data_IF_748593939273
#
_entry.id   IF_748593939273
#
_cell.length_a   1.000
_cell.length_b   1.000
_cell.length_c   1.000
_cell.angle_alpha   90.00
_cell.angle_beta   90.00
_cell.angle_gamma   90.00
#
_symmetry.space_group_name_H-M   'P 1'
#
loop_
_entity.id
_entity.type
_entity.pdbx_description
1 polymer ?
#
# COMPACT_ATOMS: atom_id res chain seq x y z
N UNK A 1 -7.55 -5.33 -0.67
CA UNK A 1 -7.05 -4.93 0.76
C UNK A 1 -5.49 -5.05 0.62
N UNK A 2 -4.89 -4.33 1.86
CA UNK A 2 -3.26 -4.52 1.75
C UNK A 2 -2.68 -5.43 2.69
N UNK A 3 -1.56 -6.03 1.54
CA UNK A 3 -1.01 -7.03 2.44
C UNK A 3 0.20 -6.54 2.77
N UNK A 4 0.09 -5.90 4.73
CA UNK A 4 1.65 -5.54 5.06
C UNK A 4 2.36 -6.47 5.08
N UNK A 5 1.86 -7.56 5.65
CA UNK A 5 3.39 -8.45 5.69
C UNK A 5 4.27 -8.75 4.37
N UNK A 6 3.52 -8.99 3.22
CA UNK A 6 4.24 -8.96 2.02
C UNK A 6 4.70 -7.82 1.79
N UNK A 7 4.49 -6.40 2.03
CA UNK A 7 5.32 -5.12 1.92
C UNK A 7 6.78 -4.99 2.82
N UNK A 8 6.56 -5.52 3.88
CA UNK A 8 7.85 -5.52 4.83
C UNK A 8 8.45 -6.66 4.39
N UNK A 9 8.12 -7.61 3.92
CA UNK A 9 9.32 -8.14 2.82
C UNK A 9 10.23 -8.30 1.48
N UNK A 10 9.20 -6.85 1.08
CA UNK A 10 9.80 -6.17 -0.24
C UNK A 10 10.67 -4.89 -0.10
N UNK A 11 12.11 -5.08 -0.77
CA UNK A 11 12.81 -4.37 -0.71
C UNK A 11 12.95 -3.15 -1.83
N UNK A 12 13.75 -2.36 -1.73
CA UNK A 12 13.67 -1.01 -2.10
C UNK A 12 13.15 0.52 -1.92
N UNK A 13 13.13 1.52 -2.61
CA UNK A 13 13.10 2.65 -2.45
C UNK A 13 11.67 2.74 -2.43
N UNK A 14 10.58 2.21 -3.68
CA UNK A 14 9.28 2.28 -3.61
C UNK A 14 8.70 1.35 -2.35
N UNK A 15 8.92 0.15 -1.21
CA UNK A 15 8.06 -0.12 -0.90
C UNK A 15 8.80 0.57 0.20
N UNK A 16 9.82 0.74 0.23
CA UNK A 16 10.11 1.91 1.87
C UNK A 16 9.35 2.86 1.55
N UNK A 17 9.06 3.84 0.95
CA UNK A 17 8.25 4.76 0.46
C UNK A 17 6.76 4.59 1.31
N UNK A 18 6.04 3.20 0.04
CA UNK A 18 4.82 2.87 0.23
C UNK A 18 4.66 2.01 2.06
N UNK A 19 5.63 1.95 2.67
CA UNK A 19 5.68 1.51 4.47
C UNK A 19 5.46 2.83 4.81
N UNK A 20 6.29 3.84 4.81
CA UNK A 20 5.89 5.21 5.45
C UNK A 20 4.73 5.49 5.42
N UNK A 21 3.84 5.67 4.27
CA UNK A 21 2.65 5.83 3.90
C UNK A 21 1.51 5.42 4.87
N UNK A 22 1.62 3.55 4.80
CA UNK A 22 1.23 3.08 5.07
C UNK A 22 0.97 3.04 6.65
N UNK A 23 1.80 3.11 7.36
CA UNK A 23 2.02 3.47 8.68
C UNK A 23 1.49 4.90 8.97
N UNK A 24 1.63 6.15 8.52
CA UNK A 24 0.94 7.22 8.48
C UNK A 24 -0.49 7.28 8.61
N UNK A 25 -1.14 6.51 7.58
CA UNK A 25 -2.18 5.65 7.47
C UNK A 25 -3.05 5.40 8.67
N UNK A 26 -1.93 4.59 9.00
CA UNK A 26 -2.50 3.20 10.27
C UNK A 26 -2.25 3.95 11.62
N UNK A 27 -1.99 4.95 11.81
CA UNK A 27 -1.59 5.80 13.23
C UNK A 27 -2.90 6.86 13.29
N UNK A 28 -3.38 7.44 11.64
CA UNK A 28 -4.33 8.08 11.78
C UNK A 28 -5.63 7.63 11.58
N UNK A 29 -5.85 6.22 11.55
CA UNK A 29 -7.13 5.61 11.46
C UNK A 29 -7.06 4.93 12.49
N UNK A 30 -6.03 5.04 13.69
CA UNK A 30 -5.98 3.98 14.88
C UNK A 30 -6.21 2.60 14.30
N UNK A 31 -5.89 2.26 13.36
CA UNK A 31 -5.91 0.99 12.50
C UNK A 31 -4.93 -0.02 12.47
N UNK A 32 -4.59 -0.83 13.61
CA UNK A 32 -3.69 -1.52 14.06
C UNK A 32 -3.77 -3.27 13.88
N UNK A 33 -4.92 -3.30 12.80
CA UNK A 33 -5.94 -4.75 13.67
C UNK A 33 -4.72 -5.93 12.25
N UNK A 34 -3.85 -6.14 12.95
CA UNK A 34 -3.21 -7.39 11.72
C UNK A 34 -2.43 -7.26 10.83
N UNK A 35 -2.58 -7.89 9.88
CA UNK A 35 -1.43 -7.74 8.75
C UNK A 35 -2.24 -7.24 7.38
N UNK A 36 -3.07 -6.65 7.69
CA UNK A 36 -3.94 -5.76 5.90
C UNK A 36 -4.15 -4.62 6.74
N UNK A 37 -4.46 -3.66 6.13
CA UNK A 37 -4.86 -2.58 5.71
C UNK A 37 -6.00 -2.58 4.16
N UNK A 38 -7.40 -2.02 5.11
CA UNK A 38 -8.06 -1.46 3.70
C UNK A 38 -7.89 -0.24 3.31
N UNK A 39 -7.50 -0.54 1.79
CA UNK A 39 -7.28 0.93 0.90
C UNK A 39 -8.51 1.30 0.51
N UNK A 40 -8.42 2.30 0.39
CA UNK A 40 -9.83 3.78 0.05
C UNK A 40 -9.45 4.22 -1.32
N UNK A 41 -10.66 4.34 -2.11
CA UNK A 41 -9.98 5.05 -3.46
C UNK A 41 -9.34 6.64 -3.16
N UNK A 42 -9.06 6.93 -1.86
CA UNK A 42 -8.18 8.48 -1.73
C UNK A 42 -6.67 7.76 -1.68
N UNK A 43 -6.45 6.88 -0.58
CA UNK A 43 -5.43 5.94 -0.35
C UNK A 43 -4.82 5.19 -2.05
N UNK A 44 -5.56 4.78 -3.04
CA UNK A 44 -5.45 4.44 -4.07
C UNK A 44 -4.51 5.81 -4.90
N UNK A 45 -5.31 6.88 -4.68
CA UNK A 45 -4.91 7.90 -5.36
C UNK A 45 -3.33 8.63 -4.93
N UNK A 46 -3.41 8.37 -3.80
CA UNK A 46 -2.00 8.73 -3.16
C UNK A 46 -0.75 7.69 -3.33
N UNK A 47 -1.13 6.24 -3.24
CA UNK A 47 -0.03 5.41 -3.57
C UNK A 47 -0.23 5.73 -5.38
N UNK A 48 -0.83 6.00 -6.33
CA UNK A 48 -0.35 6.08 -7.42
C UNK A 48 0.73 6.91 -7.78
N UNK A 49 0.41 8.45 -6.89
CA UNK A 49 0.94 9.19 -7.32
C UNK A 49 2.78 9.32 -6.34
N UNK A 50 3.15 8.15 -4.78
CA UNK A 50 3.88 7.01 -4.83
C UNK A 50 4.65 6.84 -5.69
N UNK A 51 3.95 5.74 -6.62
CA UNK A 51 4.30 5.07 -7.66
C UNK A 51 5.09 5.67 -8.74
N UNK A 52 4.34 6.88 -9.17
CA UNK A 52 4.46 7.91 -10.13
C UNK A 52 3.91 7.05 -11.28
N UNK A 53 2.71 6.62 -11.34
CA UNK A 53 1.82 5.59 -12.53
C UNK A 53 0.56 6.31 -11.91
N UNK A 54 -0.85 6.03 -13.31
CA UNK A 54 -2.06 6.39 -12.82
C UNK A 54 -2.76 5.29 -12.13
N UNK A 55 -3.79 5.51 -11.56
CA UNK A 55 -4.49 4.79 -10.44
C UNK A 55 -4.71 3.18 -11.20
N UNK A 56 -4.73 3.29 -12.47
CA UNK A 56 -5.20 1.59 -13.17
C UNK A 56 -4.06 0.73 -12.97
N UNK A 57 -2.80 1.96 -13.25
CA UNK A 57 -1.56 1.12 -13.18
C UNK A 57 -0.86 0.89 -11.82
N UNK A 58 -1.28 1.46 -10.93
CA UNK A 58 -0.87 1.67 -9.67
C UNK A 58 -1.53 0.13 -8.92
N UNK A 59 -2.94 -0.28 -9.37
CA UNK A 59 -3.57 -1.06 -8.95
C UNK A 59 -3.11 -2.48 -9.69
N UNK A 60 -2.57 -2.55 -10.47
CA UNK A 60 -1.81 -3.80 -11.27
C UNK A 60 -0.70 -3.98 -10.73
N UNK A 61 0.27 -2.77 -10.23
CA UNK A 61 1.22 -2.91 -9.85
C UNK A 61 1.58 -3.28 -8.57
N UNK A 62 0.29 -2.96 -7.78
CA UNK A 62 -0.26 -3.94 -6.09
C UNK A 62 -0.30 -5.37 -6.57
N UNK A 63 -1.02 -5.91 -7.53
CA UNK A 63 -1.16 -7.27 -7.62
C UNK A 63 -0.27 -7.99 -7.94
N UNK A 64 0.97 -6.95 -9.05
CA UNK A 64 2.12 -8.28 -9.47
C UNK A 64 2.60 -8.43 -8.55
N UNK A 65 3.01 -7.22 -7.44
CA UNK A 65 3.58 -7.22 -6.33
C UNK A 65 3.27 -8.23 -5.14
N UNK A 66 2.06 -9.26 -5.25
CA UNK A 66 1.50 -9.77 -4.67
C UNK A 66 0.62 -8.97 -3.08
N UNK A 67 0.77 -7.55 -3.51
CA UNK A 67 -0.05 -6.87 -2.06
C UNK A 67 -1.27 -6.89 -1.80
N UNK A 68 -1.62 -6.98 -2.63
CA UNK A 68 -3.28 -7.03 -2.74
C UNK A 68 -4.09 -8.57 -2.22
N UNK A 69 -4.80 -8.40 -1.02
CA UNK A 69 -5.75 -9.44 -0.70
C UNK A 69 -7.15 -9.33 -1.23
N UNK A 70 -7.60 -10.42 -1.77
CA UNK A 70 -8.82 -10.28 -1.58
C UNK A 70 -9.59 -9.72 -3.01
#
# INVERSE_FOLDING_TARGET
>A
KLDLARLEELGGTEAETLSRYVRMIQVQRQDFNGRVLTIRRDDMRAIACILGVTQESADRRLDELGLRQG
#
